data_IF_960738920520
#
_entry.id   IF_960738920520
#
_cell.length_a   1.000
_cell.length_b   1.000
_cell.length_c   1.000
_cell.angle_alpha   90.00
_cell.angle_beta   90.00
_cell.angle_gamma   90.00
#
_symmetry.space_group_name_H-M   'P 1'
#
loop_
_entity.id
_entity.type
_entity.pdbx_description
1 polymer ?
#
# COMPACT_ATOMS: atom_id res chain seq x y z
N UNK A 1 0.32 12.62 6.01
CA UNK A 1 0.86 12.22 5.06
C UNK A 1 1.26 10.82 5.22
N UNK A 2 0.83 9.84 4.73
CA UNK A 2 1.03 8.50 5.06
C UNK A 2 2.01 7.90 4.18
N UNK A 3 2.42 6.56 4.25
CA UNK A 3 2.63 5.40 3.46
C UNK A 3 1.73 4.62 3.59
N UNK A 4 1.01 4.01 2.38
CA UNK A 4 0.40 3.30 2.33
C UNK A 4 0.95 1.72 1.71
N UNK A 5 0.51 0.29 2.11
CA UNK A 5 0.65 -0.94 1.20
C UNK A 5 -0.78 -1.04 0.57
N UNK A 6 -0.47 -1.19 -0.99
CA UNK A 6 -0.96 -1.41 -2.08
C UNK A 6 -2.45 -2.29 -1.59
N UNK A 7 -2.19 -3.40 -0.28
CA UNK A 7 -3.69 -3.68 0.18
C UNK A 7 -4.38 -2.90 0.98
N UNK A 8 -4.10 -1.87 1.54
CA UNK A 8 -4.67 -0.90 2.07
C UNK A 8 -5.53 -0.07 0.80
N UNK A 9 -5.36 0.32 -0.34
CA UNK A 9 -6.13 0.71 -1.71
C UNK A 9 -6.15 -0.09 -1.52
N UNK A 10 -6.47 -1.20 -1.99
CA UNK A 10 -7.61 -2.28 -2.49
C UNK A 10 -8.61 -1.85 -1.58
N UNK A 11 -8.28 -2.09 -0.12
CA UNK A 11 -9.61 -1.95 0.60
C UNK A 11 -10.54 -0.93 0.50
N UNK A 12 -9.60 0.01 -0.29
CA UNK A 12 -10.32 1.64 -0.07
C UNK A 12 -11.02 1.11 -1.34
N UNK A 13 -10.93 0.41 -2.31
CA UNK A 13 -11.51 0.62 -3.72
C UNK A 13 -12.22 -0.33 -3.84
N UNK A 14 -12.03 -1.67 -3.48
CA UNK A 14 -12.55 -2.87 -3.76
C UNK A 14 -13.94 -3.30 -2.32
N UNK A 15 -15.05 -3.41 -2.65
CA UNK A 15 -15.93 -3.35 -1.42
C UNK A 15 -15.14 -5.03 -0.80
N UNK A 16 -15.56 -4.93 0.73
CA UNK A 16 -14.57 -6.34 1.79
C UNK A 16 -14.34 -5.66 3.30
N UNK A 17 -14.43 -6.70 4.08
CA UNK A 17 -14.54 -6.53 5.70
C UNK A 17 -14.04 -5.04 6.10
N UNK A 18 -12.44 -4.57 5.44
CA UNK A 18 -11.46 -3.31 5.56
C UNK A 18 -11.90 -2.14 5.21
N UNK A 19 -13.23 -2.14 4.38
CA UNK A 19 -13.37 -1.12 3.69
C UNK A 19 -13.54 0.14 4.11
N UNK A 20 -14.56 -0.06 5.10
CA UNK A 20 -14.73 0.94 6.48
C UNK A 20 -14.17 1.61 6.97
N UNK A 21 -12.50 0.79 7.49
CA UNK A 21 -11.61 1.10 8.12
C UNK A 21 -10.63 2.01 6.69
N UNK A 22 -10.43 1.51 5.70
CA UNK A 22 -9.60 2.32 5.25
C UNK A 22 -10.50 3.91 4.46
N UNK A 23 -11.52 3.84 4.45
CA UNK A 23 -12.17 4.97 4.14
C UNK A 23 -11.98 5.75 5.43
N UNK A 24 -12.42 5.42 6.67
CA UNK A 24 -11.81 6.13 7.62
C UNK A 24 -10.65 6.82 7.79
N UNK A 25 -9.53 5.87 7.33
CA UNK A 25 -8.11 6.01 6.88
C UNK A 25 -7.95 7.39 5.82
N UNK A 26 -8.79 7.00 5.02
CA UNK A 26 -8.52 8.24 3.49
C UNK A 26 -8.99 9.61 4.39
N UNK A 27 -10.64 9.72 5.23
CA UNK A 27 -10.92 10.65 5.81
C UNK A 27 -10.27 11.30 7.09
N UNK A 28 -8.97 10.71 7.41
CA UNK A 28 -8.12 10.92 8.49
C UNK A 28 -6.62 11.96 8.20
N UNK A 29 -6.24 10.73 6.97
CA UNK A 29 -5.34 11.41 5.99
C UNK A 29 -5.23 11.29 4.80
N UNK A 30 -5.63 12.21 3.94
CA UNK A 30 -5.85 12.25 2.56
C UNK A 30 -4.70 12.31 1.40
N UNK A 31 -3.36 12.30 2.00
CA UNK A 31 -1.60 12.37 1.17
C UNK A 31 -1.12 10.91 1.29
N UNK A 32 -1.54 9.86 1.19
CA UNK A 32 -1.52 8.88 0.54
C UNK A 32 0.09 8.31 -0.46
N UNK A 33 1.24 8.35 -0.19
CA UNK A 33 2.21 7.97 -0.65
C UNK A 33 2.72 6.13 -0.83
N UNK A 34 3.10 5.78 -1.82
CA UNK A 34 3.18 4.85 -2.37
C UNK A 34 4.67 4.84 -2.93
N UNK A 35 5.98 3.42 -3.34
CA UNK A 35 6.64 3.15 -3.81
C UNK A 35 5.99 2.87 -5.48
N UNK A 36 6.92 2.96 -6.53
CA UNK A 36 6.08 2.69 -7.69
C UNK A 36 5.36 1.51 -8.01
N UNK A 37 6.18 0.56 -7.44
CA UNK A 37 5.62 -0.97 -7.37
C UNK A 37 4.18 -1.56 -6.84
N UNK A 38 3.63 0.09 -6.51
CA UNK A 38 2.25 -0.44 -6.07
C UNK A 38 1.29 -0.26 -7.38
N UNK A 39 1.52 -0.02 -8.69
CA UNK A 39 0.56 -0.41 -9.71
C UNK A 39 0.81 -1.71 -10.16
N UNK A 40 2.10 -2.62 -10.22
CA UNK A 40 2.04 -4.00 -10.03
C UNK A 40 1.08 -4.47 -9.64
N UNK A 41 1.74 -4.66 -8.35
CA UNK A 41 0.73 -5.24 -7.50
C UNK A 41 -0.96 -4.94 -7.43
N UNK A 42 -1.51 -3.72 -7.46
CA UNK A 42 -2.58 -3.58 -7.85
C UNK A 42 -3.22 -4.20 -9.01
N UNK A 43 -2.48 -4.32 -9.82
CA UNK A 43 -2.82 -4.68 -11.51
C UNK A 43 -2.70 -6.29 -10.70
N UNK A 44 -2.22 -6.69 -10.41
CA UNK A 44 -2.32 -8.67 -9.61
C UNK A 44 -3.13 -8.63 -9.21
N UNK A 45 -4.02 -7.55 -7.84
CA UNK A 45 -5.02 -8.11 -7.19
C UNK A 45 -6.18 -7.73 -8.02
N UNK A 46 -5.93 -7.09 -9.46
CA UNK A 46 -7.12 -6.95 -10.51
C UNK A 46 -7.44 -8.11 -10.68
N UNK A 47 -6.23 -8.64 -11.37
CA UNK A 47 -6.42 -9.63 -12.46
C UNK A 47 -6.75 -11.25 -11.85
N UNK A 48 -6.64 -11.05 -10.43
CA UNK A 48 -7.65 -12.16 -9.28
C UNK A 48 -8.93 -12.03 -9.29
N UNK A 49 -9.15 -10.63 -9.51
CA UNK A 49 -10.50 -10.70 -9.20
C UNK A 49 -11.75 -11.05 -10.89
N UNK A 50 -10.85 -10.24 -12.09
CA UNK A 50 -11.37 -10.65 -13.53
C UNK A 50 -11.09 -12.35 -13.51
N UNK A 51 -10.56 -12.86 -13.28
CA UNK A 51 -10.24 -14.38 -13.57
C UNK A 51 -11.02 -14.83 -12.77
N UNK A 52 -11.69 -14.76 -11.49
CA UNK A 52 -12.40 -15.50 -10.76
C UNK A 52 -14.10 -14.64 -11.27
N UNK A 53 -14.08 -13.84 -12.63
CA UNK A 53 -15.49 -13.16 -13.27
C UNK A 53 -15.90 -12.42 -11.88
N UNK A 54 -15.24 -11.77 -10.70
CA UNK A 54 -15.42 -10.94 -9.83
C UNK A 54 -15.82 -9.23 -10.55
N UNK A 55 -15.10 -8.89 -11.57
CA UNK A 55 -14.85 -7.94 -12.05
C UNK A 55 -14.96 -8.35 -13.44
N UNK A 56 -15.80 -7.50 -14.38
CA UNK A 56 -15.53 -7.28 -15.73
C UNK A 56 -13.77 -6.50 -15.86
N UNK A 57 -13.50 -6.83 -17.05
CA UNK A 57 -12.46 -6.00 -17.48
C UNK A 57 -12.50 -4.56 -17.55
N UNK A 58 -13.69 -3.79 -18.37
CA UNK A 58 -13.86 -2.76 -17.65
C UNK A 58 -13.74 -1.87 -16.40
N UNK A 59 -14.58 -2.68 -15.63
CA UNK A 59 -14.71 -2.26 -13.96
C UNK A 59 -13.38 -2.39 -13.70
N UNK A 60 -12.14 -3.04 -13.91
CA UNK A 60 -10.86 -3.46 -13.54
C UNK A 60 -9.99 -2.26 -13.95
N UNK A 61 -10.15 -1.35 -14.95
CA UNK A 61 -9.60 -0.38 -15.86
C UNK A 61 -10.23 0.76 -14.76
N UNK A 62 -11.46 0.55 -14.87
CA UNK A 62 -11.93 2.08 -13.77
C UNK A 62 -11.36 2.02 -12.25
N UNK A 63 -11.22 0.90 -11.90
CA UNK A 63 -11.11 0.74 -10.35
C UNK A 63 -9.09 1.37 -10.81
N UNK A 64 -8.30 0.78 -11.37
CA UNK A 64 -6.54 1.42 -11.98
C UNK A 64 -7.00 2.59 -12.33
N UNK A 65 -7.87 3.12 -13.19
CA UNK A 65 -7.78 4.75 -13.32
C UNK A 65 -7.78 5.15 -12.06
N UNK A 66 -8.83 5.16 -10.66
CA UNK A 66 -9.39 5.65 -9.90
C UNK A 66 -8.00 5.80 -8.69
N UNK A 67 -7.12 4.41 -8.50
CA UNK A 67 -5.96 4.47 -7.85
C UNK A 67 -5.14 4.96 -8.37
N UNK A 68 -5.07 5.41 -9.51
CA UNK A 68 -3.63 6.17 -10.14
C UNK A 68 -4.27 8.08 -10.28
N UNK A 69 -5.45 8.27 -10.19
CA UNK A 69 -5.65 9.49 -9.53
C UNK A 69 -5.40 9.62 -8.33
N UNK A 70 -5.20 8.70 -7.51
CA UNK A 70 -5.24 8.95 -6.10
C UNK A 70 -3.89 9.29 -5.49
N UNK A 71 -3.19 8.49 -6.15
CA UNK A 71 -1.92 8.06 -5.54
C UNK A 71 -0.69 8.71 -6.65
N UNK A 72 -1.05 9.57 -7.66
CA UNK A 72 -0.05 9.63 -9.19
C UNK A 72 0.62 10.70 -8.29
N UNK A 73 0.44 11.98 -7.67
CA UNK A 73 0.88 12.77 -7.06
C UNK A 73 2.39 12.31 -5.84
N UNK A 74 2.42 11.58 -5.25
CA UNK A 74 2.91 11.08 -3.95
C UNK A 74 3.36 9.88 -4.60
N UNK A 75 4.25 9.34 -5.47
CA UNK A 75 4.83 8.38 -5.30
C UNK A 75 6.25 8.80 -5.53
N UNK A 76 7.05 8.16 -4.52
CA UNK A 76 8.49 7.77 -4.30
C UNK A 76 9.03 6.95 -4.88
N UNK A 77 10.61 7.30 -5.70
CA UNK A 77 11.15 6.69 -6.02
C UNK A 77 12.31 6.31 -4.84
N UNK A 78 12.41 4.83 -4.79
CA UNK A 78 13.30 4.37 -3.84
C UNK A 78 14.63 3.85 -4.73
N UNK A 79 15.97 3.92 -3.26
CA UNK A 79 17.12 3.56 -3.62
C UNK A 79 17.71 2.04 -3.22
N UNK A 80 17.86 1.37 -4.83
CA UNK A 80 18.34 -0.13 -4.40
C UNK A 80 19.14 -0.26 -3.20
N UNK A 81 19.95 0.57 -2.45
CA UNK A 81 21.03 0.50 -1.67
C UNK A 81 20.43 0.47 -0.50
N UNK A 82 19.48 1.73 -0.15
CA UNK A 82 18.34 1.32 1.01
C UNK A 82 17.60 0.03 1.00
N UNK A 83 16.76 -0.20 0.10
CA UNK A 83 15.71 -1.46 -0.01
C UNK A 83 16.97 -2.69 0.30
N UNK A 84 17.80 -2.57 -0.17
CA UNK A 84 19.09 -4.49 0.15
C UNK A 84 19.11 -3.76 1.43
N UNK A 85 19.60 -2.92 2.19
CA UNK A 85 20.10 -2.70 3.61
C UNK A 85 18.59 -2.94 4.35
N UNK A 86 17.89 -2.70 4.07
CA UNK A 86 16.92 -2.87 4.86
C UNK A 86 16.12 -4.67 4.86
N UNK A 87 16.03 -5.03 3.60
CA UNK A 87 16.42 -6.71 3.24
C UNK A 87 17.30 -7.10 4.20
N UNK A 88 18.62 -7.07 4.13
CA UNK A 88 19.59 -7.15 5.09
C UNK A 88 19.75 -7.43 6.52
N UNK A 89 18.57 -6.61 6.84
CA UNK A 89 18.47 -6.76 8.35
C UNK A 89 16.87 -7.45 8.69
N UNK A 90 15.97 -7.74 8.05
CA UNK A 90 15.03 -8.53 8.11
C UNK A 90 14.43 -9.51 7.48
N UNK A 91 13.61 -10.30 7.41
CA UNK A 91 13.03 -11.44 6.77
C UNK A 91 12.20 -11.18 5.67
N UNK A 92 11.64 -9.57 4.93
CA UNK A 92 10.92 -9.11 4.52
C UNK A 92 11.67 -9.24 3.00
N UNK A 93 10.43 -9.69 2.33
CA UNK A 93 10.79 -9.38 0.67
C UNK A 93 11.29 -7.50 0.10
N UNK A 94 12.05 -7.62 -0.80
CA UNK A 94 12.65 -6.21 -1.29
C UNK A 94 11.51 -5.48 -1.41
N UNK A 95 10.10 -6.02 -1.98
CA UNK A 95 9.10 -5.42 -2.08
C UNK A 95 8.25 -4.66 -0.89
N UNK A 96 8.40 -5.45 0.19
CA UNK A 96 8.09 -4.77 0.84
C UNK A 96 8.64 -3.90 1.78
N UNK A 97 10.08 -4.26 1.69
CA UNK A 97 10.72 -2.73 2.06
C UNK A 97 10.97 -1.68 0.99
N UNK A 98 10.71 -1.86 -0.16
CA UNK A 98 10.16 -0.43 -1.09
C UNK A 98 9.11 0.27 -0.29
N UNK A 99 8.19 -0.21 0.53
CA UNK A 99 7.37 0.65 1.67
C UNK A 99 8.07 1.08 2.09
N UNK A 100 8.93 0.58 3.11
CA UNK A 100 9.22 0.87 4.47
C UNK A 100 10.21 2.07 3.97
N UNK A 101 10.88 1.50 2.84
CA UNK A 101 11.78 2.59 2.41
C UNK A 101 10.89 4.28 1.99
N UNK A 102 10.21 4.21 1.47
CA UNK A 102 8.87 5.20 1.46
C UNK A 102 9.07 6.22 2.89
N UNK A 103 8.82 4.97 3.54
CA UNK A 103 8.33 5.70 4.72
C UNK A 103 9.24 6.36 5.55
N UNK A 104 10.57 6.06 5.42
CA UNK A 104 11.91 5.99 6.67
C UNK A 104 12.02 7.84 5.43
N UNK A 105 12.33 7.67 4.11
CA UNK A 105 12.17 8.68 3.11
C UNK A 105 11.84 9.59 3.78
N UNK A 106 10.07 9.55 3.89
CA UNK A 106 9.17 10.79 4.37
C UNK A 106 9.58 11.11 5.80
N UNK A 107 9.42 10.05 6.57
CA UNK A 107 9.49 10.20 8.22
C UNK A 107 8.41 10.01 8.57
N UNK A 108 7.75 9.43 7.92
CA UNK A 108 5.92 8.85 8.01
C UNK A 108 5.88 7.35 8.35
N UNK A 109 4.63 6.99 8.89
CA UNK A 109 4.07 6.12 8.93
C UNK A 109 4.08 5.22 7.57
N UNK A 110 4.39 3.82 7.99
CA UNK A 110 3.87 3.02 6.69
C UNK A 110 2.30 2.26 7.56
N UNK A 111 1.23 2.17 6.73
CA UNK A 111 0.00 1.89 6.92
C UNK A 111 -0.38 0.54 5.82
N UNK A 112 -0.26 -0.62 7.27
CA UNK A 112 -0.40 -2.15 6.50
C UNK A 112 -0.82 -3.17 7.42
N UNK A 113 -1.95 -4.05 6.72
CA UNK A 113 -1.86 -5.36 7.45
C UNK A 113 -1.26 -6.19 7.53
N UNK A 114 -0.04 -6.38 6.82
CA UNK A 114 0.66 -7.74 6.97
C UNK A 114 1.61 -7.50 7.90
N UNK A 115 1.45 -8.30 8.70
CA UNK A 115 1.70 -8.81 10.37
C UNK A 115 3.42 -9.06 9.79
N UNK A 116 3.99 -9.34 9.10
CA UNK A 116 5.95 -9.65 9.20
C UNK A 116 6.25 -8.24 9.17
N UNK A 117 5.58 -7.29 8.02
CA UNK A 117 5.93 -6.04 8.34
C UNK A 117 5.72 -5.34 9.43
N UNK A 118 4.45 -5.13 9.74
CA UNK A 118 4.41 -5.17 11.22
C UNK A 118 5.92 -5.41 12.72
N UNK A 119 5.86 -6.53 12.56
CA UNK A 119 6.86 -7.45 13.21
C UNK A 119 8.31 -6.71 13.48
N UNK A 120 8.49 -6.77 11.89
CA UNK A 120 10.13 -6.41 11.63
C UNK A 120 10.22 -5.21 11.83
N UNK A 121 9.31 -4.21 11.31
CA UNK A 121 9.41 -2.96 11.22
C UNK A 121 8.17 -1.99 12.36
N UNK A 122 8.45 -1.90 13.53
CA UNK A 122 7.45 -1.88 14.64
C UNK A 122 7.42 -0.25 14.86
N UNK A 123 8.65 0.46 14.83
CA UNK A 123 8.66 1.79 14.62
C UNK A 123 7.96 2.70 13.08
N UNK A 124 8.24 2.00 12.25
CA UNK A 124 7.67 2.28 11.45
C UNK A 124 6.21 1.92 10.34
N UNK A 125 5.84 0.78 10.68
CA UNK A 125 4.52 0.26 10.24
C UNK A 125 3.49 -0.18 11.10
N UNK A 126 2.68 0.16 11.28
CA UNK A 126 0.91 0.68 11.68
C UNK A 126 -0.24 -0.47 10.96
N UNK A 127 -0.55 -1.01 11.89
CA UNK A 127 -2.03 -1.63 11.44
C UNK A 127 -3.08 -0.10 10.88
N UNK A 128 -4.08 -0.48 9.85
CA UNK A 128 -5.48 0.17 9.91
C UNK A 128 -5.82 0.55 11.25
N UNK A 129 -5.45 -0.36 12.04
CA UNK A 129 -6.42 0.16 13.77
C UNK A 129 -6.13 0.99 14.18
N UNK A 130 -4.57 1.11 14.27
CA UNK A 130 -4.06 1.80 15.13
C UNK A 130 -3.48 2.86 14.58
N UNK A 131 -3.85 3.27 12.81
CA UNK A 131 -3.59 4.59 12.11
C UNK A 131 -5.30 5.16 12.29
N UNK A 132 -6.05 4.64 12.70
CA UNK A 132 -7.78 5.40 12.85
C UNK A 132 -8.27 5.70 13.96
N UNK A 133 -7.38 4.75 15.59
CA UNK A 133 -8.05 5.02 16.91
C UNK A 133 -7.14 6.18 17.24
#
# INVERSE_FOLDING_TARGET
MIVVDTNVVAYLLLPGPKTEQAEALRRHDRHWATPPLWRSEFRNVLTQHVRRDLLSLPAALALMQKAEVLLASEEQAVASEHVLHLVSQSSCSAYDCEFVAVAEQLGVHLITEDRALQAAFPAIAMSLHQATS
#
